data_IF_561856366039
#
_entry.id   IF_561856366039
#
_cell.length_a   1.000
_cell.length_b   1.000
_cell.length_c   1.000
_cell.angle_alpha   90.00
_cell.angle_beta   90.00
_cell.angle_gamma   90.00
#
_symmetry.space_group_name_H-M   'P 1'
#
loop_
_entity.id
_entity.type
_entity.pdbx_description
1 polymer ?
#
# COMPACT_ATOMS: atom_id res chain seq x y z
N UNK A 1 7.68 4.32 -34.87
CA UNK A 1 8.91 4.23 -33.17
C UNK A 1 7.18 3.75 -32.78
N UNK A 2 7.02 2.50 -32.19
CA UNK A 2 6.05 1.73 -31.60
C UNK A 2 6.32 2.58 -29.72
N UNK A 3 5.50 3.82 -29.83
CA UNK A 3 4.97 4.44 -28.06
C UNK A 3 4.73 3.53 -27.10
N UNK A 4 5.46 2.73 -26.26
CA UNK A 4 5.47 1.92 -25.34
C UNK A 4 3.94 2.34 -25.10
N UNK A 5 2.94 1.28 -25.09
CA UNK A 5 1.65 1.59 -24.80
C UNK A 5 1.72 1.63 -23.20
N UNK A 6 1.35 3.23 -22.97
CA UNK A 6 1.79 3.43 -21.33
C UNK A 6 0.08 3.57 -21.10
N UNK A 7 0.14 2.35 -20.01
CA UNK A 7 -1.13 2.03 -19.29
C UNK A 7 -1.94 2.97 -18.44
N UNK A 8 -2.94 4.23 -19.10
CA UNK A 8 -3.91 5.23 -18.68
C UNK A 8 -4.10 4.82 -17.61
N UNK A 9 -4.65 3.85 -17.18
CA UNK A 9 -5.08 3.03 -16.32
C UNK A 9 -4.44 2.97 -14.89
N UNK A 10 -2.96 2.36 -15.29
CA UNK A 10 -2.19 2.68 -14.15
C UNK A 10 -2.01 3.51 -13.64
N UNK A 11 -1.57 4.57 -14.44
CA UNK A 11 -1.27 6.42 -14.11
C UNK A 11 -2.19 6.58 -13.35
N UNK A 12 -3.37 6.37 -13.70
CA UNK A 12 -4.86 6.93 -12.83
C UNK A 12 -5.20 6.35 -11.51
N UNK A 13 -5.02 5.22 -11.33
CA UNK A 13 -4.92 4.38 -10.20
C UNK A 13 -3.74 4.75 -9.04
N UNK A 14 -2.67 4.93 -9.19
CA UNK A 14 -1.72 5.46 -8.91
C UNK A 14 -2.00 6.86 -8.33
N UNK A 15 -2.50 7.98 -9.23
CA UNK A 15 -2.50 8.89 -8.86
C UNK A 15 -3.38 9.48 -7.83
N UNK A 16 -4.87 8.74 -8.37
CA UNK A 16 -5.74 8.70 -6.75
C UNK A 16 -5.57 8.00 -5.66
N UNK A 17 -4.83 7.29 -5.51
CA UNK A 17 -4.33 6.62 -4.70
C UNK A 17 -3.13 7.55 -3.42
N UNK A 18 -2.39 8.26 -4.51
CA UNK A 18 -1.28 9.43 -3.98
C UNK A 18 -2.77 10.57 -3.36
N UNK A 19 -3.22 10.64 -4.03
CA UNK A 19 -4.21 11.93 -3.36
C UNK A 19 -4.95 11.57 -2.25
N UNK A 20 -5.42 10.57 -2.19
CA UNK A 20 -5.92 9.74 -0.82
C UNK A 20 -4.85 9.49 0.47
N UNK A 21 -3.53 9.08 0.11
CA UNK A 21 -2.79 9.06 1.07
C UNK A 21 -2.84 10.76 1.23
N UNK A 22 -2.07 11.79 0.68
CA UNK A 22 -2.37 12.78 0.95
C UNK A 22 -3.22 13.57 2.01
N UNK A 23 -4.25 13.02 1.24
CA UNK A 23 -5.55 13.72 1.96
C UNK A 23 -5.96 13.20 3.41
N UNK A 24 -5.26 12.04 3.53
CA UNK A 24 -5.34 11.28 4.70
C UNK A 24 -4.66 12.28 5.49
N UNK A 25 -3.00 12.07 5.10
CA UNK A 25 -2.05 13.01 6.36
C UNK A 25 -2.64 14.33 6.67
N UNK A 26 -3.35 14.82 5.42
CA UNK A 26 -3.75 16.47 5.82
C UNK A 26 -4.68 16.68 6.54
N UNK A 27 -5.77 15.59 6.39
CA UNK A 27 -7.39 15.35 7.31
C UNK A 27 -7.04 15.19 8.86
N UNK A 28 -6.35 13.83 8.79
CA UNK A 28 -5.74 13.12 9.97
C UNK A 28 -4.63 14.08 10.77
N UNK A 29 -3.49 14.44 10.30
CA UNK A 29 -3.14 15.57 11.20
C UNK A 29 -3.75 16.79 11.52
N UNK A 30 -4.28 17.46 10.57
CA UNK A 30 -5.17 18.79 10.93
C UNK A 30 -6.22 18.13 12.21
N UNK A 31 -7.36 17.61 12.23
CA UNK A 31 -8.07 16.81 13.17
C UNK A 31 -7.12 16.68 14.59
N UNK A 32 -6.43 15.91 14.59
CA UNK A 32 -5.07 16.03 15.94
C UNK A 32 -5.09 16.98 16.44
N UNK A 33 -4.58 18.26 15.92
CA UNK A 33 -4.16 19.07 16.33
C UNK A 33 -5.71 20.53 16.44
N UNK A 34 -6.35 20.44 15.79
CA UNK A 34 -7.78 21.21 16.10
C UNK A 34 -9.19 20.36 16.92
N UNK A 35 -8.81 19.20 17.44
CA UNK A 35 -9.70 18.06 17.68
C UNK A 35 -10.66 17.92 16.81
N UNK A 36 -11.07 18.68 15.83
CA UNK A 36 -11.87 18.24 15.00
C UNK A 36 -12.25 16.96 13.57
N UNK A 37 -12.98 16.94 13.62
CA UNK A 37 -13.89 16.11 12.34
C UNK A 37 -13.98 16.76 10.99
N UNK A 38 -13.80 16.48 9.87
CA UNK A 38 -14.27 17.07 8.47
C UNK A 38 -15.19 15.94 7.63
N UNK A 39 -15.63 16.95 6.41
CA UNK A 39 -15.85 15.51 5.71
C UNK A 39 -14.81 14.65 4.95
N UNK A 40 -13.88 14.97 4.75
CA UNK A 40 -12.61 14.54 4.30
C UNK A 40 -12.32 13.11 5.17
N UNK A 41 -12.38 13.53 6.21
CA UNK A 41 -12.31 12.54 7.75
C UNK A 41 -13.13 10.85 6.78
N UNK A 42 -14.79 11.44 6.43
CA UNK A 42 -15.33 10.52 5.75
C UNK A 42 -14.73 9.63 4.47
N UNK A 43 -14.12 10.88 3.66
CA UNK A 43 -13.91 10.19 2.46
C UNK A 43 -12.77 8.96 2.68
N UNK A 44 -11.98 9.72 3.56
CA UNK A 44 -11.17 9.18 4.36
C UNK A 44 -11.31 7.66 5.01
N UNK A 45 -12.14 7.46 5.60
CA UNK A 45 -13.02 6.91 6.57
C UNK A 45 -12.87 5.64 5.32
N UNK A 46 -14.11 5.87 4.02
CA UNK A 46 -14.88 5.19 2.98
C UNK A 46 -13.60 4.73 2.60
N UNK A 47 -12.12 5.39 2.07
CA UNK A 47 -11.18 4.77 1.83
C UNK A 47 -9.36 3.62 2.42
N UNK A 48 -10.41 3.60 3.26
CA UNK A 48 -8.89 2.94 4.47
C UNK A 48 -9.41 1.92 4.33
N UNK A 49 -9.85 0.75 3.76
CA UNK A 49 -9.62 -0.62 3.38
C UNK A 49 -8.84 -0.87 2.17
N UNK A 50 -8.93 0.15 0.91
CA UNK A 50 -8.20 -0.26 0.02
C UNK A 50 -6.89 1.03 -0.48
N UNK A 51 -6.85 1.50 0.15
CA UNK A 51 -5.68 3.25 -0.09
C UNK A 51 -4.69 2.22 -0.37
N UNK A 52 -4.28 2.03 0.85
CA UNK A 52 -2.77 1.21 1.16
C UNK A 52 -2.63 0.02 0.31
N UNK A 53 -3.68 -0.95 0.20
CA UNK A 53 -3.00 -2.55 -0.16
C UNK A 53 -3.13 -2.00 -2.06
N UNK A 54 -3.87 -1.24 -2.60
CA UNK A 54 -3.75 -0.84 -3.90
C UNK A 54 -2.45 -0.18 -4.16
N UNK A 55 -1.43 0.40 -3.60
CA UNK A 55 -0.48 0.61 -3.92
C UNK A 55 1.06 -0.56 -3.94
N UNK A 56 0.54 -1.34 -2.76
CA UNK A 56 1.33 -2.56 -2.91
C UNK A 56 1.11 -3.84 -4.47
N UNK A 57 -0.57 -3.57 -4.09
CA UNK A 57 -0.95 -4.65 -5.49
C UNK A 57 -0.50 -3.83 -6.69
N UNK A 58 -0.59 -2.75 -7.23
CA UNK A 58 0.22 -2.23 -8.33
C UNK A 58 1.45 -2.03 -8.39
N UNK A 59 2.30 -2.14 -7.42
CA UNK A 59 4.22 -2.53 -7.54
C UNK A 59 3.99 -4.43 -7.37
N UNK A 60 3.13 -5.12 -6.83
CA UNK A 60 3.33 -6.39 -7.66
C UNK A 60 2.94 -6.65 -8.80
N UNK A 61 2.07 -6.07 -9.08
CA UNK A 61 1.55 -6.66 -10.87
C UNK A 61 3.40 -5.99 -11.63
N UNK A 62 3.33 -5.12 -11.68
CA UNK A 62 4.79 -4.81 -12.88
C UNK A 62 5.67 -5.69 -11.49
N UNK A 63 5.74 -6.53 -10.99
CA UNK A 63 7.44 -7.76 -10.78
C UNK A 63 7.34 -8.99 -11.88
N UNK A 64 6.08 -9.22 -12.34
CA UNK A 64 5.95 -10.33 -13.27
C UNK A 64 6.95 -10.47 -14.05
N UNK A 65 6.90 -9.29 -14.56
CA UNK A 65 7.62 -8.65 -15.72
C UNK A 65 9.31 -8.52 -15.56
N UNK A 66 9.53 -8.18 -14.51
CA UNK A 66 11.51 -8.05 -13.64
C UNK A 66 11.53 -9.06 -13.25
N UNK A 67 10.21 -10.31 -12.35
CA UNK A 67 11.35 -11.33 -11.41
C UNK A 67 11.89 -11.95 -12.07
N UNK A 68 12.03 -12.45 -13.23
CA UNK A 68 12.79 -13.67 -14.21
C UNK A 68 14.47 -13.08 -14.50
N UNK A 69 14.46 -11.75 -13.82
CA UNK A 69 15.66 -10.79 -14.23
C UNK A 69 16.90 -11.46 -13.51
N UNK A 70 18.37 -11.46 -13.59
CA UNK A 70 19.73 -11.57 -12.84
C UNK A 70 19.72 -10.87 -11.70
N UNK A 71 19.76 -11.19 -10.04
CA UNK A 71 19.98 -10.43 -8.99
C UNK A 71 20.52 -9.77 -9.58
N UNK A 72 21.36 -9.07 -10.06
CA UNK A 72 22.73 -8.00 -10.20
C UNK A 72 21.46 -6.69 -10.60
N UNK A 73 20.73 -7.10 -11.75
CA UNK A 73 20.31 -5.88 -12.51
C UNK A 73 18.66 -6.09 -11.79
N UNK A 74 18.04 -7.14 -10.86
CA UNK A 74 17.08 -6.81 -10.29
C UNK A 74 17.16 -5.94 -8.97
N UNK A 75 18.26 -6.33 -8.36
CA UNK A 75 18.93 -5.31 -7.04
C UNK A 75 18.80 -4.20 -7.27
N UNK A 76 19.99 -4.03 -8.10
CA UNK A 76 19.95 -2.55 -8.56
C UNK A 76 19.17 -1.72 -9.02
N UNK A 77 17.96 -2.08 -10.00
CA UNK A 77 16.88 -1.09 -10.53
C UNK A 77 15.80 -1.26 -9.14
N UNK A 78 15.63 -2.22 -8.94
CA UNK A 78 14.39 -1.91 -7.43
C UNK A 78 14.75 -1.62 -6.29
N UNK A 79 15.73 -2.86 -5.44
CA UNK A 79 15.94 -2.92 -4.11
C UNK A 79 16.86 -1.85 -3.57
N UNK A 80 17.88 -1.36 -4.72
CA UNK A 80 18.85 -0.13 -4.43
C UNK A 80 18.39 1.01 -5.07
N UNK A 81 17.55 1.30 -5.91
CA UNK A 81 16.87 1.95 -6.14
C UNK A 81 15.65 2.59 -4.86
N UNK A 82 14.98 1.49 -4.62
CA UNK A 82 14.14 2.28 -3.55
C UNK A 82 14.70 2.34 -1.83
N UNK A 83 15.68 1.90 -1.33
CA UNK A 83 16.47 2.44 -0.54
C UNK A 83 17.49 3.36 -0.67
N UNK A 84 17.85 3.65 -1.76
CA UNK A 84 18.82 4.89 -2.36
C UNK A 84 18.01 5.90 -1.75
N UNK A 85 16.55 5.91 -2.69
CA UNK A 85 15.28 6.85 -2.25
C UNK A 85 15.08 6.96 -0.82
N UNK A 86 14.86 5.90 0.06
CA UNK A 86 14.34 5.87 1.12
C UNK A 86 16.01 6.83 2.08
N UNK A 87 17.02 6.41 1.89
CA UNK A 87 17.98 6.88 2.67
C UNK A 87 17.92 8.18 2.48
N UNK A 88 18.26 8.61 1.46
CA UNK A 88 18.07 10.21 0.87
C UNK A 88 17.23 10.86 1.72
N UNK A 89 15.78 10.47 1.65
CA UNK A 89 14.74 11.25 2.06
C UNK A 89 14.97 10.93 3.67
N UNK A 90 14.95 10.24 4.06
CA UNK A 90 15.40 9.49 5.38
C UNK A 90 16.52 10.86 5.73
N UNK A 91 17.35 11.09 5.94
CA UNK A 91 18.56 11.76 6.12
C UNK A 91 17.95 13.21 5.75
N UNK A 92 17.44 13.68 4.69
CA UNK A 92 16.93 15.01 4.58
C UNK A 92 15.96 15.30 5.89
N UNK A 93 15.11 14.40 6.07
CA UNK A 93 13.82 14.56 6.73
C UNK A 93 14.16 14.68 8.55
N UNK A 94 15.47 13.86 8.85
CA UNK A 94 15.95 13.73 10.20
C UNK A 94 16.83 14.79 10.44
N UNK A 95 17.77 15.34 9.49
CA UNK A 95 18.49 16.60 8.93
C UNK A 95 18.01 17.40 9.79
N UNK A 96 16.71 17.83 8.90
CA UNK A 96 16.28 19.06 8.86
C UNK A 96 15.71 19.23 10.33
N UNK A 97 14.57 18.00 10.49
CA UNK A 97 13.72 18.14 12.09
C UNK A 97 14.53 17.79 13.40
N UNK A 98 15.10 17.37 13.21
CA UNK A 98 16.39 16.69 14.87
C UNK A 98 17.75 17.28 14.66
N UNK A 99 18.09 17.66 14.16
CA UNK A 99 19.53 18.34 13.49
C UNK A 99 19.60 19.67 13.80
N UNK A 100 18.92 20.51 12.76
CA UNK A 100 18.42 21.82 12.84
C UNK A 100 17.52 22.13 13.31
N UNK A 101 16.10 21.30 13.57
CA UNK A 101 14.96 22.30 14.65
C UNK A 101 14.66 22.52 15.58
N UNK A 102 15.18 20.73 16.53
CA UNK A 102 15.08 20.13 17.50
C UNK A 102 17.05 19.89 18.22
N UNK A 103 17.97 21.18 17.45
CA UNK A 103 19.20 21.08 17.56
C UNK A 103 19.97 20.14 18.50
N UNK A 104 19.77 18.86 18.18
CA UNK A 104 20.13 17.45 18.72
C UNK A 104 21.12 16.93 17.20
N UNK A 105 22.46 17.23 17.27
CA UNK A 105 23.41 16.21 16.12
C UNK A 105 23.67 15.00 16.69
N UNK A 106 23.40 14.98 18.13
CA UNK A 106 23.67 13.29 18.84
C UNK A 106 22.10 12.25 18.63
N UNK A 107 21.32 12.68 18.41
CA UNK A 107 19.91 12.25 18.18
C UNK A 107 19.76 12.22 16.96
N UNK A 108 20.36 13.15 16.54
CA UNK A 108 20.66 13.27 14.78
C UNK A 108 21.31 11.72 14.33
N UNK A 109 22.35 11.71 14.81
CA UNK A 109 23.23 10.90 13.98
C UNK A 109 22.42 9.10 14.60
N UNK A 110 22.04 8.98 15.92
CA UNK A 110 21.35 8.05 16.60
C UNK A 110 19.81 7.74 15.84
N UNK A 111 19.48 8.33 15.24
CA UNK A 111 18.03 8.36 14.42
C UNK A 111 18.61 8.01 13.14
N UNK A 112 19.59 7.92 12.45
CA UNK A 112 20.26 8.15 11.12
C UNK A 112 20.55 6.91 11.24
N UNK A 113 20.73 5.95 11.78
CA UNK A 113 21.66 4.77 12.28
C UNK A 113 20.34 4.01 13.19
N UNK A 114 19.28 4.21 13.16
CA UNK A 114 18.22 3.32 13.49
C UNK A 114 17.50 3.15 12.24
N UNK A 115 17.25 4.42 11.40
CA UNK A 115 16.73 4.44 10.47
C UNK A 115 17.15 3.51 9.03
N UNK A 116 18.39 2.77 9.17
CA UNK A 116 18.83 2.06 8.27
C UNK A 116 18.43 0.74 8.73
N UNK A 117 17.59 0.28 9.92
CA UNK A 117 17.21 -0.85 10.36
C UNK A 117 15.59 -0.75 10.55
N UNK A 118 14.99 0.12 11.35
CA UNK A 118 13.84 0.17 11.12
C UNK A 118 13.47 1.32 9.98
N UNK A 119 12.68 1.22 10.12
CA UNK A 119 11.50 2.53 8.44
C UNK A 119 11.39 4.11 9.37
N UNK A 120 11.73 4.89 8.89
CA UNK A 120 11.64 6.44 9.50
C UNK A 120 10.27 6.72 8.81
N UNK A 121 9.36 7.41 9.88
CA UNK A 121 8.20 7.85 9.65
C UNK A 121 7.20 7.62 8.55
N UNK A 122 7.24 8.82 7.62
CA UNK A 122 6.23 8.07 6.25
C UNK A 122 6.80 7.46 5.24
N UNK A 123 7.98 7.04 5.36
CA UNK A 123 9.01 6.37 4.29
C UNK A 123 8.95 5.30 3.92
N UNK A 124 8.25 4.17 5.46
CA UNK A 124 8.08 2.99 5.63
C UNK A 124 7.96 2.52 3.70
N UNK A 125 6.72 2.94 3.22
CA UNK A 125 6.39 2.52 2.44
C UNK A 125 7.07 2.24 1.36
N UNK A 126 7.98 2.61 1.44
CA UNK A 126 9.23 2.48 0.35
C UNK A 126 10.25 1.79 0.83
N UNK A 127 10.57 1.66 1.86
CA UNK A 127 11.51 0.46 2.82
C UNK A 127 10.52 -0.47 2.46
N UNK A 128 9.09 -1.04 2.44
CA UNK A 128 8.54 -2.21 2.30
C UNK A 128 8.58 -2.70 0.84
N UNK A 129 8.76 -1.71 0.24
CA UNK A 129 8.53 -1.89 -0.85
C UNK A 129 10.29 -2.78 -1.93
N UNK A 130 11.28 -2.68 -1.16
CA UNK A 130 12.56 -3.28 -1.29
C UNK A 130 12.33 -4.24 -0.73
N UNK A 131 12.06 -4.85 0.55
CA UNK A 131 11.58 -5.81 1.39
C UNK A 131 10.82 -6.81 0.50
N UNK A 132 9.36 -6.28 0.23
CA UNK A 132 8.43 -7.15 -0.24
C UNK A 132 9.37 -7.62 -1.40
N UNK A 133 10.07 -6.77 -2.37
CA UNK A 133 10.56 -7.16 -3.68
C UNK A 133 11.63 -8.49 -3.75
N UNK A 134 12.41 -8.20 -2.93
CA UNK A 134 13.70 -9.47 -1.95
C UNK A 134 12.98 -10.25 -1.54
N UNK A 135 11.98 -10.22 -0.83
CA UNK A 135 11.31 -12.00 -0.10
C UNK A 135 10.47 -12.37 -1.57
N UNK A 136 9.69 -11.38 -2.30
CA UNK A 136 9.60 -12.32 -3.69
C UNK A 136 10.15 -12.78 -4.16
N UNK A 137 11.36 -11.94 -4.49
CA UNK A 137 12.43 -12.79 -5.15
C UNK A 137 13.16 -13.89 -4.69
N UNK A 138 12.92 -13.89 -3.57
CA UNK A 138 13.59 -15.40 -2.69
C UNK A 138 12.72 -16.04 -3.23
N UNK A 139 11.36 -16.27 -2.95
CA UNK A 139 10.35 -16.57 -3.05
C UNK A 139 10.24 -17.52 -4.12
N UNK A 140 10.35 -16.99 -5.21
CA UNK A 140 10.32 -17.33 -6.61
C UNK A 140 11.77 -18.29 -7.21
N UNK A 141 12.90 -17.94 -6.49
CA UNK A 141 14.40 -18.20 -6.31
C UNK A 141 14.28 -19.81 -6.10
N UNK A 142 13.61 -19.60 -5.01
CA UNK A 142 13.43 -21.28 -3.88
C UNK A 142 12.13 -22.00 -4.23
N UNK A 143 11.51 -21.74 -5.70
CA UNK A 143 10.18 -21.82 -6.61
C UNK A 143 9.26 -22.66 -5.56
N UNK A 144 9.11 -21.56 -4.15
CA UNK A 144 7.76 -22.00 -3.42
C UNK A 144 6.70 -21.85 -3.93
N UNK A 145 5.74 -22.52 -4.21
CA UNK A 145 4.23 -22.58 -4.84
C UNK A 145 3.22 -21.01 -4.87
N UNK A 146 2.53 -20.32 -5.76
CA UNK A 146 1.59 -19.58 -5.06
C UNK A 146 0.75 -20.07 -4.33
N UNK A 147 -0.07 -20.99 -4.34
CA UNK A 147 -0.75 -21.21 -3.94
C UNK A 147 -0.25 -21.67 -2.20
N UNK A 148 0.79 -21.55 -1.89
CA UNK A 148 1.24 -21.82 -0.05
C UNK A 148 1.59 -20.53 0.34
N UNK A 149 2.24 -19.58 -0.45
CA UNK A 149 2.77 -18.27 -0.21
C UNK A 149 0.85 -17.61 0.14
N UNK A 150 -0.06 -17.47 -1.04
CA UNK A 150 -1.00 -16.72 -0.72
C UNK A 150 -1.95 -16.97 0.40
N UNK A 151 -1.96 -18.26 1.07
CA UNK A 151 -2.88 -18.54 2.31
C UNK A 151 -2.12 -18.06 3.27
N UNK A 152 -0.62 -17.97 3.40
CA UNK A 152 0.00 -17.85 4.65
C UNK A 152 0.22 -16.22 4.44
N UNK A 153 0.66 -15.49 3.60
CA UNK A 153 0.29 -14.15 3.97
C UNK A 153 -1.15 -13.76 3.80
N UNK A 154 -1.92 -13.93 3.72
CA UNK A 154 -3.55 -13.74 4.18
C UNK A 154 -4.16 -13.78 5.41
N UNK A 155 -3.15 -15.01 6.05
CA UNK A 155 -3.44 -15.79 7.47
C UNK A 155 -2.35 -14.35 8.76
N UNK A 156 -0.91 -14.05 7.86
CA UNK A 156 -0.35 -13.29 8.16
C UNK A 156 -1.42 -11.70 8.48
N UNK A 157 -2.02 -11.48 7.80
CA UNK A 157 -2.81 -10.32 7.33
C UNK A 157 -4.09 -10.26 8.14
N UNK A 158 -4.51 -11.75 8.46
CA UNK A 158 -5.94 -11.83 8.99
C UNK A 158 -5.02 -11.81 10.89
N UNK A 159 -4.02 -11.71 10.72
CA UNK A 159 -3.74 -12.26 12.24
C UNK A 159 -3.51 -10.81 13.33
N UNK A 160 -3.40 -9.71 12.26
CA UNK A 160 -3.26 -8.70 12.93
C UNK A 160 -2.26 -8.59 13.65
N UNK A 161 -1.25 -9.01 13.02
CA UNK A 161 0.37 -8.90 14.04
C UNK A 161 0.91 -7.90 14.59
N UNK A 162 0.93 -7.17 15.67
CA UNK A 162 1.61 -5.97 16.18
C UNK A 162 2.52 -6.66 17.25
N UNK A 163 3.69 -6.28 16.31
CA UNK A 163 5.28 -6.81 16.78
C UNK A 163 5.98 -5.39 17.26
N UNK A 164 6.94 -5.24 18.48
CA UNK A 164 7.74 -4.59 18.31
C UNK A 164 8.70 -3.81 17.42
N UNK A 165 8.83 -4.86 16.17
CA UNK A 165 9.63 -4.10 14.64
C UNK A 165 8.26 -3.87 14.06
N UNK A 166 8.57 -2.43 13.72
CA UNK A 166 7.56 -2.13 13.28
C UNK A 166 7.48 -2.55 11.08
N UNK A 167 8.77 -2.92 10.95
CA UNK A 167 8.53 -4.01 9.89
C UNK A 167 8.13 -5.13 10.03
N UNK A 168 7.87 -5.82 10.83
CA UNK A 168 7.16 -7.46 11.24
C UNK A 168 6.05 -6.75 11.00
N UNK A 169 5.21 -6.27 11.47
CA UNK A 169 3.70 -5.40 11.31
C UNK A 169 3.03 -4.80 10.04
N UNK A 170 4.50 -4.26 9.35
CA UNK A 170 4.02 -3.39 8.41
C UNK A 170 4.01 -4.96 6.93
N UNK A 171 4.72 -5.69 7.44
CA UNK A 171 5.12 -7.05 6.64
C UNK A 171 4.15 -8.05 6.52
N UNK A 172 3.42 -8.70 7.62
CA UNK A 172 2.15 -9.20 7.91
C UNK A 172 0.93 -8.10 7.63
N UNK A 173 1.12 -7.30 7.53
CA UNK A 173 -0.16 -6.85 7.06
C UNK A 173 -0.05 -6.44 5.50
N UNK A 174 0.74 -5.95 4.49
CA UNK A 174 0.86 -5.58 3.22
C UNK A 174 1.20 -6.68 2.35
N UNK A 175 2.02 -7.52 2.76
CA UNK A 175 3.26 -8.59 2.22
C UNK A 175 2.12 -9.10 0.83
N UNK A 176 0.70 -9.43 1.44
CA UNK A 176 -0.75 -10.70 0.84
C UNK A 176 -0.62 -9.69 -0.09
N UNK A 177 -0.89 -8.70 -0.37
CA UNK A 177 -1.37 -7.96 -1.54
C UNK A 177 -0.51 -7.09 -2.52
N UNK A 178 0.40 -6.99 -1.96
CA UNK A 178 2.04 -7.04 -3.46
C UNK A 178 2.03 -8.29 -3.52
N UNK A 179 2.21 -9.55 -2.95
CA UNK A 179 2.43 -11.09 -3.89
C UNK A 179 1.13 -11.62 -4.70
N UNK A 180 -0.42 -11.04 -3.89
CA UNK A 180 -1.21 -11.05 -4.93
C UNK A 180 -1.36 -10.19 -5.98
N UNK A 181 -0.77 -9.30 -6.27
CA UNK A 181 -1.19 -7.88 -7.36
C UNK A 181 0.35 -9.10 -8.52
N UNK A 182 1.44 -9.20 -7.74
CA UNK A 182 2.37 -10.44 -8.77
C UNK A 182 1.77 -11.37 -9.56
N UNK A 183 1.10 -12.32 -8.41
CA UNK A 183 0.16 -13.71 -8.90
C UNK A 183 -0.66 -13.51 -10.16
N UNK A 184 -1.93 -12.35 -9.91
CA UNK A 184 -2.80 -12.21 -10.05
C UNK A 184 -3.18 -10.86 -11.68
N UNK A 185 -1.29 -10.53 -11.76
CA UNK A 185 -1.25 -9.96 -12.56
C UNK A 185 -2.07 -10.03 -13.73
N UNK A 186 -1.47 -11.40 -15.07
CA UNK A 186 -2.84 -11.39 -15.94
C UNK A 186 -4.11 -11.99 -15.67
N UNK A 187 -4.70 -11.67 -14.42
CA UNK A 187 -6.17 -11.76 -14.44
C UNK A 187 -6.55 -10.19 -14.18
N UNK A 188 -5.98 -9.35 -13.63
CA UNK A 188 -6.17 -8.18 -13.72
C UNK A 188 -6.29 -7.48 -14.85
N UNK A 189 -5.17 -8.01 -15.85
CA UNK A 189 -4.96 -7.17 -17.21
C UNK A 189 -6.19 -7.61 -17.96
N UNK A 190 -6.47 -8.79 -17.74
CA UNK A 190 -7.90 -9.29 -18.43
C UNK A 190 -8.93 -8.79 -17.89
N UNK A 191 -9.42 -8.60 -17.17
CA UNK A 191 -10.36 -7.59 -16.36
C UNK A 191 -10.91 -6.14 -17.14
N UNK A 192 -9.65 -5.64 -17.00
CA UNK A 192 -9.47 -4.38 -17.45
C UNK A 192 -9.81 -4.39 -18.56
N UNK A 193 -9.20 -5.41 -19.61
CA UNK A 193 -9.39 -5.50 -20.81
C UNK A 193 -11.06 -5.59 -21.60
N UNK A 194 -11.64 -6.45 -20.38
CA UNK A 194 -12.83 -7.15 -20.58
C UNK A 194 -13.64 -5.58 -20.21
N UNK A 195 -13.38 -4.99 -19.46
CA UNK A 195 -14.49 -3.66 -18.63
C UNK A 195 -14.18 -2.50 -19.81
N UNK A 196 -13.21 -2.62 -20.69
CA UNK A 196 -12.85 -1.53 -21.95
C UNK A 196 -14.15 -1.52 -22.66
N UNK A 197 -14.55 -2.99 -23.06
CA UNK A 197 -15.26 -2.97 -23.74
C UNK A 197 -16.89 -3.64 -23.17
N UNK A 198 -17.20 -3.58 -21.78
CA UNK A 198 -18.32 -3.73 -21.00
C UNK A 198 -18.28 -2.78 -20.01
N UNK A 199 -18.34 -0.94 -20.06
CA UNK A 199 -18.12 -0.04 -19.59
C UNK A 199 -19.85 0.11 -18.46
N UNK A 200 -20.85 -0.23 -19.44
CA UNK A 200 -21.71 -0.43 -18.50
C UNK A 200 -22.04 -1.32 -17.40
N UNK A 201 -21.21 -2.90 -17.35
CA UNK A 201 -20.72 -3.24 -16.21
C UNK A 201 -20.06 -3.14 -15.48
N UNK A 202 -18.31 -2.42 -16.19
CA UNK A 202 -17.78 -1.74 -15.13
C UNK A 202 -18.28 -0.85 -14.01
N UNK A 203 -19.26 0.16 -14.50
CA UNK A 203 -19.80 1.02 -14.24
C UNK A 203 -20.81 0.53 -12.86
N UNK A 204 -21.86 -0.61 -13.24
CA UNK A 204 -22.50 -1.39 -12.42
C UNK A 204 -21.79 -2.13 -11.03
N UNK A 205 -20.64 -2.46 -11.41
CA UNK A 205 -19.93 -2.92 -10.71
C UNK A 205 -19.39 -2.43 -9.75
N UNK A 206 -18.25 -1.02 -9.99
CA UNK A 206 -17.73 -0.03 -9.33
C UNK A 206 -19.19 0.56 -8.59
N UNK A 207 -20.49 0.89 -8.74
CA UNK A 207 -21.36 1.38 -7.79
C UNK A 207 -21.92 0.46 -6.89
N UNK A 208 -22.11 -1.11 -6.77
CA UNK A 208 -22.14 -2.34 -6.23
C UNK A 208 -20.98 -2.22 -5.07
N UNK A 209 -19.63 -2.22 -5.68
CA UNK A 209 -18.57 -2.08 -4.68
C UNK A 209 -18.42 -0.53 -4.05
N UNK A 210 -18.80 0.50 -4.27
CA UNK A 210 -18.50 1.62 -3.42
C UNK A 210 -20.17 1.51 -2.41
N UNK A 211 -21.05 1.12 -3.01
CA UNK A 211 -21.94 0.92 -1.79
C UNK A 211 -21.98 -0.16 -0.77
N UNK A 212 -21.28 -1.39 -1.07
CA UNK A 212 -20.52 -2.73 -0.27
C UNK A 212 -19.64 -1.51 0.75
N UNK A 213 -18.74 -1.44 0.02
CA UNK A 213 -17.56 -0.71 0.55
C UNK A 213 -18.36 0.39 1.50
N UNK A 214 -18.84 1.14 1.33
CA UNK A 214 -19.74 2.17 2.05
C UNK A 214 -20.07 1.98 3.27
N UNK A 215 -21.43 0.67 2.70
CA UNK A 215 -22.12 0.12 4.15
C UNK A 215 -21.32 -0.67 4.79
N UNK A 216 -20.34 -1.13 4.60
CA UNK A 216 -19.78 -1.48 5.26
C UNK A 216 -18.59 -0.84 6.42
N UNK A 217 -17.97 -0.17 5.86
CA UNK A 217 -17.46 0.97 6.68
C UNK A 217 -17.98 1.81 7.55
N UNK A 218 -18.75 2.21 7.32
CA UNK A 218 -19.92 2.46 8.34
C UNK A 218 -21.20 2.22 8.88
N UNK A 219 -21.44 0.69 9.04
CA UNK A 219 -22.10 -0.06 9.67
C UNK A 219 -21.67 0.19 10.75
N UNK A 220 -22.81 -0.15 12.22
CA UNK A 220 -21.99 -0.20 13.96
C UNK A 220 -21.14 -0.46 13.72
N UNK A 221 -20.70 0.48 15.25
CA UNK A 221 -18.92 0.26 15.45
C UNK A 221 -18.48 1.04 14.65
N UNK A 222 -18.91 2.40 13.81
CA UNK A 222 -17.54 2.63 13.01
C UNK A 222 -18.03 3.74 13.93
N UNK A 223 -16.47 4.85 14.09
CA UNK A 223 -16.08 5.57 14.55
C UNK A 223 -15.17 6.86 13.73
N UNK A 224 -15.32 7.84 13.36
CA UNK A 224 -14.36 8.69 12.58
C UNK A 224 -13.95 9.94 14.08
N UNK A 225 -12.54 9.53 14.30
CA UNK A 225 -11.84 9.95 15.05
C UNK A 225 -10.87 11.07 14.47
N UNK A 226 -10.72 11.95 14.78
CA UNK A 226 -9.89 13.05 14.20
C UNK A 226 -8.16 13.02 14.18
N UNK A 227 -7.98 11.51 14.53
CA UNK A 227 -6.52 11.09 13.77
C UNK A 227 -6.47 9.71 13.54
N UNK A 228 -7.78 9.20 13.41
CA UNK A 228 -7.78 7.75 12.69
C UNK A 228 -9.53 7.36 12.80
N UNK A 229 -9.57 7.04 11.96
CA UNK A 229 -10.58 6.30 11.60
C UNK A 229 -10.86 4.44 12.08
N UNK A 230 -11.85 4.29 12.90
CA UNK A 230 -12.31 3.04 13.52
C UNK A 230 -13.17 2.40 12.19
N UNK A 231 -13.15 1.31 12.00
CA UNK A 231 -14.04 1.03 10.53
C UNK A 231 -15.16 -0.20 11.08
N UNK A 232 -17.02 -0.23 10.88
CA UNK A 232 -17.29 -1.07 11.50
C UNK A 232 -17.20 -2.52 11.14
N UNK A 233 -17.55 -3.18 10.60
CA UNK A 233 -17.64 -4.62 10.22
C UNK A 233 -16.61 -4.79 8.91
N UNK A 234 -16.02 -3.93 8.53
CA UNK A 234 -15.06 -3.41 7.35
C UNK A 234 -13.78 -3.70 8.33
N UNK A 235 -13.66 -4.05 9.92
CA UNK A 235 -12.76 -4.15 10.43
C UNK A 235 -12.33 -5.53 10.48
N UNK A 236 -13.24 -6.52 10.42
CA UNK A 236 -13.32 -8.07 10.50
C UNK A 236 -12.50 -8.33 9.53
N UNK A 237 -11.18 -9.40 9.84
CA UNK A 237 -9.94 -9.42 8.89
C UNK A 237 -10.10 -10.27 7.74
N UNK A 238 -11.00 -11.04 7.64
CA UNK A 238 -11.60 -12.09 6.37
C UNK A 238 -12.40 -10.75 5.30
N UNK A 239 -13.01 -9.70 5.95
CA UNK A 239 -13.78 -8.98 5.28
C UNK A 239 -12.84 -7.73 4.59
N UNK A 240 -12.15 -7.16 5.83
CA UNK A 240 -10.99 -5.77 5.20
C UNK A 240 -10.28 -6.74 4.29
N UNK A 241 -9.58 -8.20 4.39
CA UNK A 241 -8.93 -8.50 3.32
C UNK A 241 -9.49 -8.16 1.62
N UNK A 242 -10.93 -9.04 1.90
CA UNK A 242 -11.43 -8.46 0.81
C UNK A 242 -12.21 -7.78 -0.08
N UNK A 243 -12.22 -6.33 0.77
CA UNK A 243 -13.04 -5.44 0.38
C UNK A 243 -11.33 -4.33 0.19
N UNK A 244 -10.08 -4.56 0.91
CA UNK A 244 -9.17 -4.16 0.23
C UNK A 244 -8.59 -4.93 -1.62
N UNK A 245 -8.41 -6.17 -1.76
CA UNK A 245 -8.75 -6.54 -2.77
C UNK A 245 -9.74 -6.13 -4.14
N UNK A 246 -10.97 -6.36 -3.54
CA UNK A 246 -11.88 -5.89 -4.36
C UNK A 246 -11.75 -4.20 -4.44
N UNK A 247 -11.60 -3.35 -3.71
CA UNK A 247 -11.45 -2.09 -3.57
C UNK A 247 -10.38 -1.67 -4.89
N UNK A 248 -9.12 -2.44 -4.98
CA UNK A 248 -7.81 -1.93 -5.43
C UNK A 248 -8.16 -2.48 -7.09
N UNK A 249 -8.77 -3.95 -6.93
CA UNK A 249 -9.29 -3.80 -8.58
C UNK A 249 -10.36 -3.12 -9.24
N UNK A 250 -11.26 -2.82 -8.36
CA UNK A 250 -11.93 -1.52 -8.75
C UNK A 250 -11.36 -0.40 -9.30
N UNK A 251 -10.17 0.41 -8.48
CA UNK A 251 -9.33 1.68 -9.17
C UNK A 251 -8.36 1.41 -10.52
N UNK A 252 -8.12 -0.55 -10.82
CA UNK A 252 -7.87 -0.19 -11.87
C UNK A 252 -8.93 -0.70 -13.30
N UNK A 253 -10.02 -0.79 -12.73
CA UNK A 253 -11.21 -0.60 -13.91
C UNK A 253 -11.80 0.29 -13.90
N UNK A 254 -11.67 1.67 -13.58
CA UNK A 254 -11.84 3.27 -13.34
C UNK A 254 -11.41 3.67 -14.49
#
# INVERSE_FOLDING_TARGET
MSKTARMSWVDMAKGLSIVLVVMMYAAYNTGKYTGGVGFLHYVIGFATPFRMPEFFLISGLFLSQVITRPWRRYADRRVVHYFYFYVLWAFIMIALKVGIFARSPVEMLHQLGFALIEPYGVLWFIYMLGIFGVTAKLLWQWRVPAYVVIPVAALLQMAEIESRSYIVTQFAAYFAFFYTGYVAAPLVFRIVAWTNDHISYALAGLAVWALTEGLLVFSPGYAILPGRTQMGLAAIPPLHFSLAVLGALALCVM
#
